data_IF_494655805970
#
_entry.id   IF_494655805970
#
_cell.length_a   1.000
_cell.length_b   1.000
_cell.length_c   1.000
_cell.angle_alpha   90.00
_cell.angle_beta   90.00
_cell.angle_gamma   90.00
#
_symmetry.space_group_name_H-M   'P 1'
#
loop_
_entity.id
_entity.type
_entity.pdbx_description
1 polymer ?
#
# COMPACT_ATOMS: atom_id res chain seq x y z
N UNK A 1 -39.45 -23.86 -38.21
CA UNK A 1 -39.55 -23.36 -36.86
C UNK A 1 -38.00 -23.08 -36.53
N UNK A 2 -37.25 -21.83 -36.69
CA UNK A 2 -36.08 -21.67 -36.05
C UNK A 2 -36.29 -20.84 -34.45
N UNK A 3 -35.55 -21.84 -33.62
CA UNK A 3 -35.66 -20.72 -32.48
C UNK A 3 -34.13 -19.62 -32.07
N UNK A 4 -34.59 -18.05 -32.16
CA UNK A 4 -33.62 -17.53 -31.88
C UNK A 4 -33.19 -17.38 -30.64
N UNK A 5 -31.85 -18.48 -30.40
CA UNK A 5 -31.09 -18.26 -29.02
C UNK A 5 -30.70 -16.52 -28.48
N UNK A 6 -31.16 -16.29 -27.87
CA UNK A 6 -31.23 -14.62 -26.90
C UNK A 6 -30.19 -14.89 -25.92
N UNK A 7 -28.94 -15.71 -26.31
CA UNK A 7 -27.66 -15.89 -25.40
C UNK A 7 -27.20 -14.68 -25.06
N UNK A 8 -27.35 -13.92 -24.01
CA UNK A 8 -26.31 -12.77 -23.45
C UNK A 8 -26.46 -11.23 -24.82
N UNK A 9 -27.54 -10.05 -24.50
CA UNK A 9 -27.48 -8.88 -25.23
C UNK A 9 -26.57 -7.99 -24.18
N UNK A 10 -25.76 -8.64 -23.48
CA UNK A 10 -25.02 -8.01 -22.36
C UNK A 10 -23.06 -8.41 -22.75
N UNK A 11 -22.72 -7.26 -23.07
CA UNK A 11 -21.13 -8.14 -23.38
C UNK A 11 -20.53 -7.07 -22.15
N UNK A 12 -19.84 -8.17 -21.38
CA UNK A 12 -19.18 -7.42 -20.19
C UNK A 12 -18.11 -6.54 -21.05
N UNK A 13 -18.14 -4.93 -20.68
CA UNK A 13 -17.22 -4.39 -20.77
C UNK A 13 -16.00 -4.94 -20.40
N UNK A 14 -14.86 -5.25 -21.17
CA UNK A 14 -13.31 -5.48 -20.67
C UNK A 14 -12.66 -4.39 -20.18
N UNK A 15 -12.23 -4.57 -18.98
CA UNK A 15 -11.74 -3.50 -18.27
C UNK A 15 -10.52 -2.46 -19.39
N UNK A 16 -11.02 -1.30 -19.06
CA UNK A 16 -10.73 -0.30 -19.85
C UNK A 16 -9.04 0.19 -20.31
N UNK A 17 -8.66 -0.16 -20.95
CA UNK A 17 -7.07 -0.16 -21.19
C UNK A 17 -6.96 1.34 -19.97
N UNK A 18 -5.72 1.40 -19.48
CA UNK A 18 -5.20 2.43 -18.75
C UNK A 18 -5.29 3.56 -19.30
N UNK A 19 -5.54 5.02 -19.31
CA UNK A 19 -5.56 5.95 -19.75
C UNK A 19 -3.60 6.54 -19.37
N UNK A 20 -3.22 7.54 -20.12
CA UNK A 20 -1.54 7.82 -19.55
C UNK A 20 -2.16 8.45 -18.37
N UNK A 21 -3.01 9.06 -18.00
CA UNK A 21 -3.50 9.80 -16.63
C UNK A 21 -3.35 8.81 -15.67
N UNK A 22 -4.08 7.90 -15.65
CA UNK A 22 -3.91 6.62 -14.87
C UNK A 22 -2.21 6.05 -14.57
N UNK A 23 -1.21 5.69 -15.60
CA UNK A 23 -0.43 5.25 -15.49
C UNK A 23 0.10 6.44 -14.95
N UNK A 24 0.20 7.57 -14.85
CA UNK A 24 1.08 8.47 -14.11
C UNK A 24 0.74 8.58 -12.73
N UNK A 25 -0.61 8.74 -12.60
CA UNK A 25 -1.31 8.31 -11.00
C UNK A 25 -0.92 7.05 -10.23
N UNK A 26 -0.70 5.83 -10.88
CA UNK A 26 -0.11 4.93 -10.24
C UNK A 26 1.42 4.89 -10.14
N UNK A 27 2.14 5.54 -10.83
CA UNK A 27 3.72 5.71 -10.73
C UNK A 27 4.07 6.37 -8.91
N UNK A 28 3.27 7.73 -9.19
CA UNK A 28 2.79 8.53 -8.14
C UNK A 28 2.70 7.71 -6.85
N UNK A 29 1.39 7.38 -7.11
CA UNK A 29 1.25 6.20 -5.30
C UNK A 29 2.26 5.34 -5.53
N UNK A 30 2.57 4.85 -5.87
CA UNK A 30 3.48 3.46 -5.74
C UNK A 30 5.09 4.54 -4.89
N UNK A 31 5.50 5.77 -5.71
CA UNK A 31 6.30 6.56 -5.05
C UNK A 31 6.19 6.62 -3.69
N UNK A 32 5.05 7.40 -3.77
CA UNK A 32 4.03 7.32 -2.46
C UNK A 32 4.52 6.52 -1.04
N UNK A 33 4.25 5.33 -1.49
CA UNK A 33 4.28 4.15 -0.85
C UNK A 33 4.89 3.32 -0.61
N UNK A 34 5.91 3.47 -1.55
CA UNK A 34 7.77 3.09 -1.25
C UNK A 34 8.32 4.38 -0.79
N UNK A 35 8.02 5.80 -0.43
CA UNK A 35 8.54 6.47 0.60
C UNK A 35 7.80 6.20 1.96
N UNK A 36 6.81 6.07 2.00
CA UNK A 36 5.84 5.99 3.28
C UNK A 36 6.45 4.72 4.13
N UNK A 37 6.82 3.18 3.68
CA UNK A 37 7.45 2.38 4.27
C UNK A 37 8.94 2.37 4.28
N UNK A 38 9.53 2.89 3.64
CA UNK A 38 11.10 3.58 3.98
C UNK A 38 11.10 4.52 5.26
N UNK A 39 9.97 5.60 5.53
CA UNK A 39 10.20 6.28 7.06
C UNK A 39 9.48 5.14 7.90
N UNK A 40 8.64 4.53 7.63
CA UNK A 40 7.98 3.14 8.74
C UNK A 40 8.97 2.57 9.29
N UNK A 41 9.71 1.81 8.33
CA UNK A 41 10.79 1.09 8.68
C UNK A 41 12.07 1.85 9.07
N UNK A 42 12.24 3.03 9.34
CA UNK A 42 13.00 3.39 10.35
C UNK A 42 12.41 3.73 11.23
N UNK A 43 11.28 4.27 11.55
CA UNK A 43 10.79 4.63 12.83
C UNK A 43 10.59 3.47 13.66
N UNK A 44 10.28 2.49 12.79
CA UNK A 44 10.32 1.13 13.76
C UNK A 44 11.67 0.19 14.32
N UNK A 45 12.74 0.58 13.54
CA UNK A 45 14.44 0.51 13.63
C UNK A 45 14.36 1.17 15.33
N UNK A 46 14.20 2.40 15.01
CA UNK A 46 14.68 3.80 16.31
C UNK A 46 13.53 3.35 17.02
N UNK A 47 12.42 3.05 17.32
CA UNK A 47 11.52 2.87 18.38
C UNK A 47 11.93 1.39 19.23
N UNK A 48 12.59 0.38 18.22
CA UNK A 48 12.74 -0.50 19.19
C UNK A 48 14.22 -0.40 19.86
N UNK A 49 15.36 0.39 18.90
CA UNK A 49 16.95 0.96 19.53
C UNK A 49 16.50 1.32 20.69
N UNK A 50 15.49 2.54 20.92
CA UNK A 50 15.15 2.94 22.33
C UNK A 50 14.48 2.10 23.29
N UNK A 51 13.37 1.34 23.08
CA UNK A 51 12.91 0.64 24.04
C UNK A 51 14.39 -0.86 24.58
N UNK A 52 15.29 -0.54 23.42
CA UNK A 52 16.37 -1.55 24.12
C UNK A 52 17.43 -0.90 25.12
N UNK A 53 17.26 -0.05 24.57
CA UNK A 53 18.00 1.38 25.52
C UNK A 53 17.71 1.48 26.89
N UNK A 54 16.13 1.86 26.54
CA UNK A 54 15.23 1.82 28.47
C UNK A 54 15.60 0.79 29.23
N UNK A 55 15.26 -0.68 28.34
CA UNK A 55 15.35 -1.97 28.86
C UNK A 55 16.76 -2.31 29.75
N UNK A 56 17.62 -1.28 29.02
CA UNK A 56 19.33 -1.53 29.64
C UNK A 56 19.83 -0.89 30.59
N UNK A 57 18.96 0.53 30.78
CA UNK A 57 19.51 1.40 31.32
C UNK A 57 18.75 1.40 32.94
N UNK A 58 19.60 0.89 33.82
CA UNK A 58 18.94 0.62 35.27
C UNK A 58 18.09 2.27 35.51
N UNK A 59 17.09 2.01 36.28
CA UNK A 59 16.60 2.77 36.84
C UNK A 59 17.14 4.05 37.83
N UNK A 60 17.56 5.03 37.78
CA UNK A 60 18.87 5.25 38.97
C UNK A 60 17.12 5.60 40.04
N UNK A 61 17.35 5.17 41.33
CA UNK A 61 16.55 5.85 42.23
C UNK A 61 16.31 7.19 42.53
N UNK A 62 15.25 7.75 41.89
CA UNK A 62 15.44 9.76 41.88
C UNK A 62 15.50 9.50 43.87
N UNK A 63 16.77 10.72 44.03
CA UNK A 63 16.59 10.93 45.50
C UNK A 63 15.83 12.00 45.99
#
# INVERSE_FOLDING_TARGET
MAKPTKTSVFKAQSPNAETPLDKTTRVVRKMVEEEAEQRQAKNDRLRKARLEREANTPTKPSR
#
